data_IF_973403512539
#
_entry.id   IF_973403512539
#
_cell.length_a   1.000
_cell.length_b   1.000
_cell.length_c   1.000
_cell.angle_alpha   90.00
_cell.angle_beta   90.00
_cell.angle_gamma   90.00
#
_symmetry.space_group_name_H-M   'P 1'
#
loop_
_entity.id
_entity.type
_entity.pdbx_description
1 polymer ?
#
# COMPACT_ATOMS: atom_id res chain seq x y z
N UNK A 1 5.11 1.42 -36.91
CA UNK A 1 4.93 2.38 -36.00
C UNK A 1 3.62 1.34 -34.72
N UNK A 2 2.95 1.12 -34.89
CA UNK A 2 1.21 0.79 -34.31
C UNK A 2 1.94 -0.92 -33.79
N UNK A 3 2.78 -1.61 -34.07
CA UNK A 3 3.37 -2.71 -33.80
C UNK A 3 4.26 -2.31 -32.53
N UNK A 4 5.13 -1.44 -33.03
CA UNK A 4 6.20 -0.85 -31.65
C UNK A 4 5.67 -0.83 -30.43
N UNK A 5 4.47 -0.01 -30.33
CA UNK A 5 3.54 0.88 -29.47
C UNK A 5 2.66 -0.37 -29.09
N UNK A 6 2.44 -1.38 -29.21
CA UNK A 6 1.15 -2.66 -28.99
C UNK A 6 2.54 -2.84 -28.16
N UNK A 7 3.39 -3.70 -28.70
CA UNK A 7 4.61 -4.43 -27.76
C UNK A 7 4.88 -3.51 -26.24
N UNK A 8 5.14 -2.52 -26.88
CA UNK A 8 5.20 -1.29 -25.77
C UNK A 8 4.37 -1.56 -24.33
N UNK A 9 2.62 -0.69 -24.99
CA UNK A 9 1.39 -1.42 -24.16
C UNK A 9 2.06 -2.57 -23.44
N UNK A 10 1.90 -4.03 -23.95
CA UNK A 10 1.87 -4.77 -23.74
C UNK A 10 2.90 -5.31 -22.26
N UNK A 11 4.36 -4.68 -22.38
CA UNK A 11 5.43 -4.05 -21.01
C UNK A 11 4.47 -3.47 -20.11
N UNK A 12 4.27 -2.60 -20.06
CA UNK A 12 4.04 -1.94 -19.54
C UNK A 12 2.57 -2.17 -18.82
N UNK A 13 1.96 -2.97 -19.36
CA UNK A 13 0.38 -3.53 -18.74
C UNK A 13 1.01 -4.30 -17.56
N UNK A 14 1.77 -5.10 -18.09
CA UNK A 14 2.07 -6.28 -17.07
C UNK A 14 2.78 -5.70 -16.06
N UNK A 15 3.76 -4.41 -16.20
CA UNK A 15 4.10 -4.29 -15.24
C UNK A 15 2.96 -3.28 -14.26
N UNK A 16 2.49 -2.49 -14.76
CA UNK A 16 1.03 -2.20 -14.08
C UNK A 16 0.20 -3.29 -13.62
N UNK A 17 0.31 -4.13 -13.96
CA UNK A 17 -0.97 -5.51 -12.89
C UNK A 17 -0.19 -6.33 -12.03
N UNK A 18 1.39 -6.30 -11.80
CA UNK A 18 2.55 -6.53 -11.39
C UNK A 18 2.81 -5.63 -10.04
N UNK A 19 2.38 -4.22 -10.35
CA UNK A 19 2.87 -3.20 -9.01
C UNK A 19 1.52 -3.69 -8.28
N UNK A 20 0.24 -3.19 -9.17
CA UNK A 20 -1.17 -3.14 -8.60
C UNK A 20 -1.74 -4.29 -7.55
N UNK A 21 -0.83 -5.65 -7.76
CA UNK A 21 -0.47 -7.06 -7.16
C UNK A 21 -0.07 -6.75 -5.75
N UNK A 22 1.20 -6.06 -6.15
CA UNK A 22 2.11 -5.64 -5.37
C UNK A 22 1.61 -4.56 -4.24
N UNK A 23 0.60 -3.63 -4.52
CA UNK A 23 0.54 -2.47 -3.48
C UNK A 23 -0.57 -3.02 -2.75
N UNK A 24 -1.77 -3.54 -3.51
CA UNK A 24 -2.85 -5.01 -2.91
C UNK A 24 -2.25 -5.91 -1.48
N UNK A 25 -1.10 -6.47 -2.19
CA UNK A 25 -0.14 -7.43 -0.75
C UNK A 25 -0.07 -6.56 0.42
N UNK A 26 0.61 -5.20 0.21
CA UNK A 26 1.45 -4.89 0.70
C UNK A 26 0.61 -4.28 1.68
N UNK A 27 -0.63 -3.78 1.43
CA UNK A 27 -2.03 -2.98 1.99
C UNK A 27 -2.49 -3.96 3.18
N UNK A 28 -2.93 -4.95 2.09
CA UNK A 28 -3.07 -6.20 2.97
C UNK A 28 -2.43 -6.42 4.60
N UNK A 29 -0.97 -6.62 4.32
CA UNK A 29 -0.59 -6.70 5.51
C UNK A 29 0.19 -5.47 5.94
N UNK A 30 -0.18 -4.31 5.78
CA UNK A 30 -0.06 -3.35 6.75
C UNK A 30 -1.71 -3.50 7.45
N UNK A 31 -2.95 -3.65 6.65
CA UNK A 31 -4.11 -3.78 7.69
C UNK A 31 -4.06 -4.86 8.71
N UNK A 32 -3.18 -6.13 8.41
CA UNK A 32 -3.06 -7.02 9.52
C UNK A 32 -1.91 -6.59 10.97
N UNK A 33 -0.70 -5.97 10.37
CA UNK A 33 0.10 -5.17 11.16
C UNK A 33 -1.16 -4.11 12.19
N UNK A 34 -1.86 -3.48 11.70
CA UNK A 34 -2.58 -2.32 12.61
C UNK A 34 -3.72 -3.17 13.16
N UNK A 35 -4.67 -4.13 12.68
CA UNK A 35 -5.38 -5.27 13.84
C UNK A 35 -4.36 -5.19 14.71
N UNK A 36 -3.21 -5.82 14.70
CA UNK A 36 -2.60 -6.43 15.46
C UNK A 36 -2.32 -5.63 16.68
N UNK A 37 -1.88 -4.58 15.96
CA UNK A 37 -1.83 -3.30 17.08
C UNK A 37 -3.26 -2.77 17.62
N UNK A 38 -4.19 -2.98 17.50
CA UNK A 38 -5.37 -2.53 17.98
C UNK A 38 -6.02 -3.69 18.99
N UNK A 39 -5.51 -5.05 18.67
CA UNK A 39 -5.80 -6.14 19.59
C UNK A 39 -4.84 -5.88 20.82
N UNK A 40 -3.67 -5.26 20.79
CA UNK A 40 -2.66 -5.16 21.50
C UNK A 40 -2.88 -4.08 22.88
N UNK A 41 -3.25 -3.30 21.76
CA UNK A 41 -4.21 -1.87 22.67
C UNK A 41 -5.08 -1.94 23.06
N UNK A 42 -6.02 -2.93 22.84
CA UNK A 42 -7.33 -3.12 23.86
C UNK A 42 -7.11 -4.34 24.70
N UNK A 43 -5.98 -5.26 24.70
CA UNK A 43 -5.33 -6.05 25.54
C UNK A 43 -4.38 -4.95 26.74
N UNK A 44 -3.45 -3.91 26.36
CA UNK A 44 -3.40 -2.92 27.47
C UNK A 44 -4.47 -2.82 27.85
N UNK A 45 -5.66 -1.95 27.47
CA UNK A 45 -6.59 -1.53 28.16
C UNK A 45 -7.62 -2.37 29.19
N UNK A 46 -7.93 -3.66 28.61
CA UNK A 46 -8.26 -4.35 29.75
C UNK A 46 -7.64 -4.95 30.89
N UNK A 47 -5.85 -4.49 30.45
CA UNK A 47 -4.75 -4.75 31.88
C UNK A 47 -5.15 -3.94 32.79
N UNK A 48 -5.17 -2.41 32.16
CA UNK A 48 -5.24 -1.28 32.79
C UNK A 48 -6.73 -1.16 33.75
N UNK A 49 -7.73 -1.62 33.25
CA UNK A 49 -8.52 -1.91 33.41
C UNK A 49 -8.54 -3.00 34.74
N UNK A 50 -8.26 -3.81 34.74
CA UNK A 50 -8.18 -5.14 35.83
C UNK A 50 -6.98 -4.13 36.88
N UNK A 51 -6.04 -3.65 36.81
CA UNK A 51 -5.36 -3.40 37.82
C UNK A 51 -5.83 -1.99 38.78
N UNK A 52 -7.36 -1.26 37.28
CA UNK A 52 -7.60 -0.14 38.90
C UNK A 52 -8.80 -0.91 39.36
N UNK A 53 -9.03 -1.83 39.07
CA UNK A 53 -9.87 -3.02 39.60
C UNK A 53 -9.91 -3.19 40.97
N UNK A 54 -8.64 -3.63 41.07
CA UNK A 54 -7.57 -3.93 42.24
C UNK A 54 -7.77 -2.95 43.02
N UNK A 55 -7.41 -1.94 42.56
CA UNK A 55 -7.09 -0.72 43.46
C UNK A 55 -8.50 -0.26 44.18
N UNK A 56 -9.00 -0.77 43.89
CA UNK A 56 -10.48 0.34 44.02
C UNK A 56 -11.55 -0.74 44.98
N UNK A 57 -11.43 -2.00 44.20
CA UNK A 57 -12.01 -3.07 45.29
C UNK A 57 -11.35 -3.31 46.54
N UNK A 58 -9.78 -3.99 46.19
CA UNK A 58 -9.22 -5.25 46.49
C UNK A 58 -7.98 -4.69 46.97
N UNK A 59 -7.54 -3.78 47.07
CA UNK A 59 -5.87 -3.87 47.76
C UNK A 59 -5.88 -3.99 48.75
N UNK A 60 -6.67 -4.05 50.00
CA UNK A 60 -6.33 -5.05 51.20
C UNK A 60 -6.80 -6.85 51.33
N UNK A 61 -7.01 -7.26 49.99
CA UNK A 61 -7.37 -8.48 49.94
C UNK A 61 -5.84 -9.22 50.23
N UNK A 62 -5.70 -10.63 50.71
CA UNK A 62 -4.61 -11.43 50.30
C UNK A 62 -4.70 -11.99 48.77
N UNK A 63 -3.40 -11.80 48.35
CA UNK A 63 -2.99 -11.91 47.01
C UNK A 63 -3.32 -10.80 45.59
N UNK A 64 -3.54 -9.61 46.69
CA UNK A 64 -3.79 -8.25 45.58
C UNK A 64 -2.36 -7.89 45.29
N UNK A 65 -1.10 -7.85 45.79
CA UNK A 65 -0.39 -6.77 45.73
C UNK A 65 0.14 -7.95 44.61
N UNK A 66 0.42 -9.52 44.72
CA UNK A 66 0.36 -10.29 43.47
C UNK A 66 -0.04 -10.44 42.33
N UNK A 67 -1.36 -9.60 42.38
CA UNK A 67 -2.29 -9.66 41.04
C UNK A 67 -1.95 -8.32 40.12
N UNK A 68 -1.36 -7.36 41.25
CA UNK A 68 -1.12 -6.24 40.83
C UNK A 68 0.17 -6.16 40.06
N UNK A 69 1.22 -6.72 40.47
CA UNK A 69 2.72 -7.28 39.87
C UNK A 69 2.48 -7.89 38.49
N UNK A 70 1.67 -8.49 38.78
CA UNK A 70 0.81 -9.29 38.02
C UNK A 70 0.46 -8.26 36.26
N UNK A 71 0.02 -7.60 37.04
CA UNK A 71 -0.89 -6.30 35.54
C UNK A 71 0.44 -5.22 35.16
N UNK A 72 1.18 -5.16 36.43
CA UNK A 72 2.19 -4.09 35.66
C UNK A 72 3.00 -4.93 34.72
N UNK A 73 3.77 -6.35 34.75
CA UNK A 73 4.43 -6.96 34.13
C UNK A 73 3.69 -7.00 32.75
N UNK A 74 2.36 -7.22 32.53
CA UNK A 74 1.48 -7.64 31.66
C UNK A 74 1.37 -6.05 30.49
N UNK A 75 0.87 -4.89 31.57
CA UNK A 75 1.13 -3.51 30.85
C UNK A 75 2.29 -3.41 30.17
N UNK A 76 3.71 -3.67 30.63
CA UNK A 76 5.14 -3.37 30.18
C UNK A 76 5.14 -3.92 28.84
N UNK A 77 4.63 -5.45 28.96
CA UNK A 77 5.04 -6.04 27.95
C UNK A 77 3.89 -5.70 26.82
N UNK A 78 2.18 -5.08 26.75
CA UNK A 78 1.66 -5.01 25.67
C UNK A 78 1.82 -3.41 25.49
N UNK A 79 2.60 -2.50 26.46
CA UNK A 79 3.09 -1.33 25.52
C UNK A 79 4.54 -1.36 24.80
N UNK A 80 5.20 -2.45 25.12
CA UNK A 80 6.24 -2.65 24.51
C UNK A 80 6.32 -2.98 23.18
N UNK A 81 4.85 -3.73 22.90
CA UNK A 81 4.77 -4.70 21.82
C UNK A 81 3.63 -4.07 21.02
N UNK A 82 2.94 -2.83 21.59
CA UNK A 82 2.77 -1.92 20.68
C UNK A 82 3.20 -0.97 19.98
N UNK A 83 4.30 -0.39 21.06
CA UNK A 83 5.14 0.48 20.05
C UNK A 83 5.76 -0.02 18.89
N UNK A 84 6.45 -1.23 18.93
CA UNK A 84 7.02 -2.39 17.96
C UNK A 84 6.05 -2.85 16.70
N UNK A 85 4.64 -2.79 16.78
CA UNK A 85 3.47 -3.10 15.92
C UNK A 85 3.21 -1.52 15.56
N UNK A 86 3.40 -0.77 15.94
CA UNK A 86 3.17 0.80 15.11
C UNK A 86 4.20 1.18 14.41
N UNK A 87 5.08 0.57 14.47
CA UNK A 87 6.15 1.22 13.62
C UNK A 87 6.23 0.23 12.15
N UNK A 88 5.88 -1.11 12.77
CA UNK A 88 5.60 -2.14 11.76
C UNK A 88 4.92 -1.80 10.65
N UNK A 89 3.30 -1.17 11.37
CA UNK A 89 2.25 -1.01 10.34
C UNK A 89 2.83 0.46 10.18
N UNK A 90 3.59 1.14 10.52
CA UNK A 90 3.77 2.85 9.62
C UNK A 90 4.93 2.00 8.67
N UNK A 91 5.90 1.35 8.73
CA UNK A 91 6.40 0.97 7.50
C UNK A 91 5.73 0.41 6.47
N UNK A 92 5.09 -0.88 6.82
CA UNK A 92 4.03 -1.42 5.57
C UNK A 92 3.01 -0.52 5.40
N UNK A 93 2.72 0.51 5.60
CA UNK A 93 2.13 1.78 5.01
C UNK A 93 2.58 2.46 3.91
N UNK A 94 3.88 2.54 4.62
CA UNK A 94 4.77 3.67 3.26
C UNK A 94 4.89 2.69 2.41
N UNK A 95 5.41 1.02 2.78
CA UNK A 95 5.87 0.51 1.55
C UNK A 95 4.25 0.26 0.23
N UNK A 96 3.11 0.56 1.06
CA UNK A 96 1.82 0.06 0.50
C UNK A 96 1.89 1.60 -0.48
N UNK A 97 1.92 2.90 -0.10
CA UNK A 97 1.88 3.83 -0.73
C UNK A 97 3.15 4.07 -1.76
N UNK A 98 4.17 3.65 -1.82
CA UNK A 98 4.98 3.57 -2.70
C UNK A 98 4.36 2.70 -3.90
N UNK A 99 4.79 1.40 -3.54
CA UNK A 99 3.61 0.86 -5.08
C UNK A 99 2.43 1.19 -5.33
N UNK A 100 1.57 1.92 -4.93
CA UNK A 100 0.48 2.37 -5.04
C UNK A 100 0.74 3.55 -6.06
N UNK A 101 1.53 4.97 -5.59
CA UNK A 101 2.58 5.67 -6.16
C UNK A 101 2.96 5.34 -8.00
N UNK A 102 3.60 4.02 -7.62
CA UNK A 102 4.70 3.66 -8.65
C UNK A 102 3.13 2.78 -9.93
N UNK A 103 2.24 2.36 -9.07
CA UNK A 103 1.16 1.51 -10.51
C UNK A 103 0.46 3.04 -10.88
N UNK A 104 0.00 3.90 -10.29
CA UNK A 104 -0.70 5.23 -10.92
C UNK A 104 0.57 5.74 -12.10
N UNK A 105 1.90 5.62 -11.96
CA UNK A 105 2.39 6.23 -13.16
C UNK A 105 2.28 5.19 -14.07
N UNK A 106 2.58 3.41 -14.09
CA UNK A 106 2.23 3.06 -15.23
C UNK A 106 0.64 3.12 -16.08
N UNK A 107 0.09 3.01 -15.07
CA UNK A 107 -1.56 3.73 -15.34
C UNK A 107 -1.79 4.92 -16.35
N UNK A 108 -1.01 5.81 -15.71
CA UNK A 108 -0.95 6.62 -16.77
C UNK A 108 -0.35 6.93 -18.15
N UNK A 109 0.97 5.85 -17.98
CA UNK A 109 2.08 5.27 -19.13
C UNK A 109 0.80 4.96 -20.43
N UNK A 110 0.48 3.68 -19.72
CA UNK A 110 -0.40 2.72 -20.15
C UNK A 110 -1.89 3.58 -21.26
N UNK A 111 -2.45 4.64 -20.38
CA UNK A 111 -3.60 4.73 -21.13
C UNK A 111 -3.27 5.59 -22.55
N UNK A 112 -2.01 6.37 -22.18
CA UNK A 112 -1.38 7.20 -23.26
C UNK A 112 -0.88 6.45 -24.19
N UNK A 113 -0.47 5.18 -24.32
CA UNK A 113 0.12 4.37 -24.83
C UNK A 113 -1.09 3.58 -25.77
N UNK A 114 -2.27 3.71 -25.22
CA UNK A 114 -3.20 3.54 -25.64
C UNK A 114 -4.56 4.18 -26.80
N UNK A 115 -4.20 5.27 -26.18
CA UNK A 115 -4.37 6.31 -27.12
C UNK A 115 -3.41 6.58 -28.39
N UNK A 116 -2.51 6.58 -27.92
CA UNK A 116 -1.24 6.19 -29.22
C UNK A 116 -1.83 5.81 -30.09
N UNK A 117 -1.76 3.85 -29.43
CA UNK A 117 -2.12 3.23 -30.26
C UNK A 117 -3.22 3.46 -31.21
N UNK A 118 -4.52 3.56 -30.65
CA UNK A 118 -6.31 3.84 -31.22
C UNK A 118 -5.81 5.39 -32.50
N UNK A 119 -5.03 6.10 -32.29
CA UNK A 119 -4.85 7.69 -32.98
C UNK A 119 -4.09 7.10 -34.15
N UNK A 120 -3.02 6.14 -33.78
CA UNK A 120 -1.91 5.26 -34.81
C UNK A 120 -2.90 4.53 -35.79
N UNK A 121 -3.70 4.18 -35.45
CA UNK A 121 -5.00 2.82 -36.36
C UNK A 121 -6.09 3.95 -37.04
N UNK A 122 -6.34 4.82 -36.34
CA UNK A 122 -7.10 5.38 -37.37
C UNK A 122 -6.58 6.23 -38.45
N UNK A 123 -5.35 6.29 -38.84
CA UNK A 123 -4.83 6.39 -39.98
C UNK A 123 -5.01 5.69 -41.00
N UNK A 124 -5.37 4.39 -41.03
CA UNK A 124 -5.95 3.37 -42.17
C UNK A 124 -7.32 3.87 -42.82
N UNK A 125 -8.51 4.10 -41.75
CA UNK A 125 -9.42 4.71 -42.45
C UNK A 125 -9.41 6.10 -42.98
N UNK A 126 -8.80 6.85 -42.28
CA UNK A 126 -8.97 8.24 -42.57
C UNK A 126 -7.83 9.27 -43.36
N UNK A 127 -7.00 8.19 -43.55
CA UNK A 127 -5.90 8.23 -44.53
C UNK A 127 -5.21 9.96 -44.56
N UNK A 128 -5.20 10.41 -43.03
CA UNK A 128 -4.95 11.91 -42.79
C UNK A 128 -3.49 11.58 -41.71
N UNK A 129 -2.15 12.06 -41.99
CA UNK A 129 -1.49 12.12 -41.08
C UNK A 129 -0.82 12.71 -40.23
N UNK A 130 -1.99 13.27 -39.85
CA UNK A 130 -2.06 14.27 -38.26
C UNK A 130 -2.38 12.91 -37.48
N UNK A 131 -3.36 11.60 -37.48
CA UNK A 131 -3.23 10.93 -36.54
C UNK A 131 -2.21 9.99 -36.05
N UNK A 132 -1.37 9.55 -36.68
CA UNK A 132 -0.13 8.92 -36.38
C UNK A 132 0.76 9.90 -35.88
N UNK A 133 1.01 10.83 -36.11
CA UNK A 133 1.53 12.44 -35.91
C UNK A 133 1.30 12.13 -33.89
N UNK A 134 -0.13 12.46 -34.12
CA UNK A 134 -0.50 12.47 -32.43
C UNK A 134 -0.60 10.92 -31.75
N UNK A 135 -1.01 10.45 -32.44
CA UNK A 135 -0.15 8.84 -31.53
C UNK A 135 1.29 9.25 -31.49
N UNK A 136 2.23 9.20 -32.40
CA UNK A 136 3.24 9.26 -31.88
C UNK A 136 3.85 10.01 -30.24
N UNK A 137 3.26 11.15 -30.73
CA UNK A 137 3.46 11.84 -29.70
C UNK A 137 3.03 11.76 -28.19
N UNK A 138 1.72 11.14 -28.17
CA UNK A 138 0.65 10.50 -27.08
C UNK A 138 1.67 8.97 -26.40
N UNK A 139 2.31 8.27 -27.62
CA UNK A 139 2.96 6.80 -27.09
C UNK A 139 4.36 7.44 -26.31
N UNK A 140 4.97 8.47 -27.20
CA UNK A 140 6.48 8.71 -26.60
C UNK A 140 6.28 8.82 -25.03
N UNK A 141 5.01 9.92 -25.20
CA UNK A 141 4.98 10.63 -23.67
C UNK A 141 4.32 9.57 -22.69
N UNK A 142 3.53 8.80 -22.83
CA UNK A 142 3.38 7.35 -22.37
C UNK A 142 4.52 6.11 -21.89
N UNK A 143 4.94 6.26 -22.86
CA UNK A 143 6.90 5.17 -22.42
C UNK A 143 7.39 5.96 -21.29
N UNK A 144 7.22 7.75 -21.68
CA UNK A 144 8.32 8.67 -20.85
C UNK A 144 8.03 8.32 -19.38
N UNK A 145 6.96 8.29 -19.59
CA UNK A 145 5.38 8.17 -17.72
C UNK A 145 5.80 6.96 -17.00
N UNK A 146 5.63 6.05 -17.98
CA UNK A 146 5.97 4.39 -17.90
C UNK A 146 7.09 4.37 -17.51
N UNK A 147 8.78 4.60 -17.98
CA UNK A 147 9.85 4.60 -17.53
C UNK A 147 10.31 5.52 -16.42
N UNK A 148 9.30 6.70 -16.09
CA UNK A 148 9.71 7.23 -14.39
C UNK A 148 8.88 6.04 -13.09
N UNK A 149 8.29 5.45 -13.56
CA UNK A 149 7.24 4.64 -12.66
C UNK A 149 8.61 3.28 -12.11
N UNK A 150 8.93 3.31 -13.03
CA UNK A 150 10.44 2.05 -13.19
C UNK A 150 11.32 2.06 -12.90
N UNK A 151 11.84 4.14 -12.16
CA UNK A 151 12.76 4.15 -11.64
C UNK A 151 12.78 4.48 -10.03
N UNK A 152 11.51 4.62 -9.82
CA UNK A 152 11.08 4.77 -8.28
C UNK A 152 11.39 3.20 -7.61
#
# INVERSE_FOLDING_TARGET
MASVLAVLLAIVSIASHRTHTAAIIHKSGSNDQWAYYQATRIKLHSTEMGENMVHLLGAKAEGAEKMLAQYAGQKKKYEEQSEKLQELAKGADEAAEADEHRALRYDVGEGLLEIGLVLSSLYFISRKKMFPVLGAIAGVAGAAIAITGFLM
#
